data_IF_930569385326
#
_entry.id   IF_930569385326
#
_cell.length_a   1.000
_cell.length_b   1.000
_cell.length_c   1.000
_cell.angle_alpha   90.00
_cell.angle_beta   90.00
_cell.angle_gamma   90.00
#
_symmetry.space_group_name_H-M   'P 1'
#
loop_
_entity.id
_entity.type
_entity.pdbx_description
1 polymer ?
#
# COMPACT_ATOMS: atom_id res chain seq x y z
N UNK A 1 -54.79 0.49 42.12
CA UNK A 1 -53.91 -0.92 41.61
C UNK A 1 -54.18 -0.30 40.04
N UNK A 2 -53.24 -0.08 39.29
CA UNK A 2 -52.87 -0.20 37.83
C UNK A 2 -51.42 -0.18 37.79
N UNK A 3 -51.32 -1.66 37.11
CA UNK A 3 -49.80 -2.22 36.63
C UNK A 3 -49.65 -1.25 35.69
N UNK A 4 -48.20 -1.00 35.79
CA UNK A 4 -46.75 -0.71 35.33
C UNK A 4 -46.79 -1.49 33.80
N UNK A 5 -47.02 -0.71 32.97
CA UNK A 5 -46.35 -1.57 31.25
C UNK A 5 -45.14 -1.13 31.27
N UNK A 6 -43.98 -1.91 31.89
CA UNK A 6 -42.68 -2.09 31.26
C UNK A 6 -42.45 -2.66 30.04
N UNK A 7 -41.70 -2.23 28.81
CA UNK A 7 -41.27 -2.71 27.97
C UNK A 7 -42.17 -3.07 26.47
N UNK A 8 -41.06 -1.67 26.02
CA UNK A 8 -41.23 -1.14 24.22
C UNK A 8 -40.66 -0.35 24.05
N UNK A 9 -39.40 -0.47 23.46
CA UNK A 9 -38.15 0.36 23.10
C UNK A 9 -36.80 0.30 23.61
N UNK A 10 -35.76 -0.82 23.69
CA UNK A 10 -34.73 -0.47 23.35
C UNK A 10 -34.31 -0.33 22.31
N UNK A 11 -34.46 0.18 21.10
CA UNK A 11 -33.55 0.08 19.96
C UNK A 11 -33.54 1.23 19.31
N UNK A 12 -33.12 2.62 19.99
CA UNK A 12 -32.30 3.68 19.25
C UNK A 12 -31.37 4.58 20.12
N UNK A 13 -30.24 3.05 19.44
CA UNK A 13 -28.69 3.80 19.99
C UNK A 13 -28.41 3.84 18.44
N UNK A 14 -27.94 5.12 17.96
CA UNK A 14 -27.58 6.04 16.47
C UNK A 14 -26.36 4.98 16.79
N UNK A 15 -26.53 3.83 15.93
CA UNK A 15 -25.38 3.28 14.94
C UNK A 15 -24.92 4.42 13.74
N UNK A 16 -24.13 5.54 14.11
CA UNK A 16 -23.19 6.19 13.51
C UNK A 16 -22.38 4.72 12.77
N UNK A 17 -22.34 4.60 11.85
CA UNK A 17 -21.30 3.82 11.16
C UNK A 17 -19.92 4.51 10.95
N UNK A 18 -19.06 4.30 11.93
CA UNK A 18 -18.09 4.38 12.06
C UNK A 18 -17.61 3.69 11.17
N UNK A 19 -17.01 4.56 9.66
CA UNK A 19 -16.68 4.00 8.92
C UNK A 19 -15.45 2.89 8.93
N UNK A 20 -15.98 1.73 8.87
CA UNK A 20 -15.37 0.60 8.35
C UNK A 20 -14.43 0.45 7.03
N UNK A 21 -13.59 1.54 6.84
CA UNK A 21 -12.32 1.66 6.07
C UNK A 21 -11.73 0.00 5.94
N UNK A 22 -12.46 -0.87 6.21
CA UNK A 22 -11.70 -2.59 5.47
C UNK A 22 -11.19 -1.91 4.31
N UNK A 23 -9.82 -1.84 4.16
CA UNK A 23 -8.64 -2.01 3.51
C UNK A 23 -9.26 -3.28 2.71
N UNK A 24 -10.17 -2.99 1.66
CA UNK A 24 -9.80 -3.96 0.94
C UNK A 24 -8.67 -4.36 0.20
N UNK A 25 -8.34 -6.07 0.54
CA UNK A 25 -7.03 -6.34 -0.23
C UNK A 25 -7.12 -6.10 -1.82
N UNK A 26 -6.34 -4.98 -1.93
CA UNK A 26 -6.47 -4.10 -3.37
C UNK A 26 -5.92 -5.50 -4.21
N UNK A 27 -6.54 -6.52 -4.92
CA UNK A 27 -6.05 -7.62 -5.87
C UNK A 27 -4.92 -6.69 -7.18
N UNK A 28 -4.09 -6.88 -6.64
CA UNK A 28 -3.57 -6.19 -8.11
C UNK A 28 -3.76 -6.61 -9.81
N UNK A 29 -4.50 -6.02 -10.74
CA UNK A 29 -4.28 -6.32 -11.99
C UNK A 29 -2.94 -6.94 -12.69
N UNK A 30 -3.49 -7.77 -13.49
CA UNK A 30 -2.54 -8.40 -14.12
C UNK A 30 -0.91 -7.63 -14.59
N UNK A 31 -1.59 -6.41 -14.87
CA UNK A 31 -0.49 -5.62 -15.71
C UNK A 31 -0.20 -4.87 -14.58
N UNK A 32 -0.44 -4.46 -13.41
CA UNK A 32 0.15 -4.05 -11.85
C UNK A 32 1.30 -5.09 -11.63
N UNK A 33 0.83 -6.43 -11.83
CA UNK A 33 1.86 -7.34 -11.57
C UNK A 33 3.38 -7.35 -12.43
N UNK A 34 2.78 -6.94 -13.77
CA UNK A 34 3.82 -6.92 -14.35
C UNK A 34 4.81 -5.97 -14.57
N UNK A 35 4.79 -4.73 -14.11
CA UNK A 35 5.06 -3.44 -13.77
C UNK A 35 5.88 -4.03 -12.44
N UNK A 36 5.06 -4.47 -11.63
CA UNK A 36 5.84 -4.40 -10.29
C UNK A 36 6.80 -5.93 -10.23
N UNK A 37 6.97 -6.44 -11.57
CA UNK A 37 7.96 -7.27 -11.78
C UNK A 37 9.29 -6.40 -12.72
N UNK A 38 9.29 -5.87 -13.45
CA UNK A 38 9.99 -5.04 -14.36
C UNK A 38 10.59 -4.17 -12.94
N UNK A 39 9.76 -3.52 -12.39
CA UNK A 39 10.35 -2.64 -11.39
C UNK A 39 11.60 -3.16 -10.50
N UNK A 40 10.90 -4.41 -10.09
CA UNK A 40 11.60 -5.33 -8.90
C UNK A 40 13.11 -5.44 -9.76
N UNK A 41 12.97 -5.90 -11.36
CA UNK A 41 14.13 -6.73 -12.06
C UNK A 41 15.12 -5.55 -12.32
N UNK A 42 14.68 -4.29 -12.38
CA UNK A 42 15.43 -3.03 -13.13
C UNK A 42 16.49 -2.43 -11.96
N UNK A 43 15.55 -2.54 -10.55
CA UNK A 43 16.43 -2.03 -8.72
C UNK A 43 17.25 -3.14 -8.59
N UNK A 44 17.08 -4.23 -9.55
CA UNK A 44 18.08 -5.04 -8.44
C UNK A 44 19.17 -5.26 -9.40
N UNK A 45 19.12 -5.08 -10.51
CA UNK A 45 19.67 -5.37 -11.61
C UNK A 45 20.93 -3.34 -11.26
N UNK A 46 20.58 -2.42 -10.45
CA UNK A 46 21.01 -1.10 -10.48
C UNK A 46 21.73 -1.28 -8.55
N UNK A 47 21.52 -2.59 -8.23
CA UNK A 47 21.81 -2.98 -7.09
C UNK A 47 21.55 -2.68 -5.52
N UNK A 48 20.11 -2.07 -6.06
CA UNK A 48 18.89 -2.02 -4.95
C UNK A 48 18.32 -3.17 -4.88
N UNK A 49 18.42 -4.13 -3.67
CA UNK A 49 17.54 -5.11 -3.02
C UNK A 49 16.26 -4.76 -2.49
N UNK A 50 15.20 -4.69 -2.60
CA UNK A 50 13.88 -4.54 -2.63
C UNK A 50 13.16 -6.18 -2.53
N UNK A 51 11.90 -6.09 -1.51
CA UNK A 51 11.24 -7.59 -1.57
C UNK A 51 10.05 -7.77 -3.56
N UNK A 52 9.98 -8.04 -4.13
CA UNK A 52 9.27 -8.36 -5.35
C UNK A 52 8.06 -7.53 -4.92
N UNK A 53 7.18 -7.21 -3.82
CA UNK A 53 6.23 -6.73 -3.51
C UNK A 53 6.34 -5.29 -3.41
N UNK A 54 7.58 -4.41 -3.69
CA UNK A 54 7.95 -2.52 -3.44
C UNK A 54 7.84 -2.55 -2.12
N UNK A 55 7.81 -3.59 -1.20
CA UNK A 55 8.41 -3.41 0.06
C UNK A 55 10.01 -3.32 0.64
N UNK A 56 10.41 -2.78 1.70
CA UNK A 56 11.85 -2.44 1.48
C UNK A 56 11.63 -2.22 3.12
N UNK A 57 12.48 -2.71 3.74
CA UNK A 57 13.17 -2.35 5.41
C UNK A 57 14.28 -1.96 5.34
N UNK A 58 14.16 -0.96 6.04
CA UNK A 58 15.70 -0.08 6.55
C UNK A 58 15.85 -0.36 7.84
N UNK A 59 17.04 -0.13 7.89
CA UNK A 59 17.89 -0.97 9.10
C UNK A 59 18.88 0.12 9.26
N UNK A 60 19.61 0.03 10.86
CA UNK A 60 20.26 0.95 11.39
C UNK A 60 21.41 0.93 10.89
N UNK A 61 22.45 0.00 9.93
CA UNK A 61 23.34 0.47 9.53
C UNK A 61 23.36 1.75 8.09
N UNK A 62 22.52 1.76 7.22
CA UNK A 62 22.04 2.28 6.22
C UNK A 62 22.74 3.86 6.23
N UNK A 63 23.53 3.88 5.30
CA UNK A 63 23.90 5.70 5.23
C UNK A 63 23.09 6.59 4.79
N UNK A 64 24.06 7.74 4.40
CA UNK A 64 23.00 8.87 3.53
C UNK A 64 23.02 8.45 2.23
N UNK A 65 24.38 7.75 1.98
CA UNK A 65 25.17 7.51 0.30
C UNK A 65 24.11 6.49 -0.14
N UNK A 66 23.62 5.44 0.99
CA UNK A 66 22.86 4.51 0.54
C UNK A 66 21.27 4.58 0.48
N UNK A 67 21.09 5.72 0.74
CA UNK A 67 19.53 6.45 0.36
C UNK A 67 19.88 7.13 -0.95
N UNK A 68 21.14 7.70 -1.18
CA UNK A 68 21.09 9.08 -2.01
C UNK A 68 21.45 7.73 -3.43
N UNK A 69 22.08 6.50 -3.35
CA UNK A 69 22.33 5.29 -4.44
C UNK A 69 20.55 4.99 -4.86
N UNK A 70 20.28 4.60 -4.03
CA UNK A 70 18.42 4.55 -4.05
C UNK A 70 17.62 5.16 -4.61
N UNK A 71 17.68 6.73 -4.51
CA UNK A 71 17.04 7.49 -5.11
C UNK A 71 17.17 7.82 -6.31
N UNK A 72 18.79 7.57 -6.87
CA UNK A 72 19.38 7.78 -8.06
C UNK A 72 18.90 6.94 -8.88
N UNK A 73 18.88 5.55 -8.39
CA UNK A 73 18.53 4.56 -9.29
C UNK A 73 16.76 4.16 -9.19
N UNK A 74 15.97 4.56 -8.27
CA UNK A 74 14.64 5.06 -8.66
C UNK A 74 14.53 5.72 -9.72
N UNK A 75 14.85 7.22 -9.53
CA UNK A 75 14.55 8.30 -10.50
C UNK A 75 15.46 7.93 -12.10
N UNK A 76 15.87 7.15 -11.90
CA UNK A 76 16.60 6.14 -13.54
C UNK A 76 15.71 5.61 -14.18
N UNK A 77 15.06 5.06 -13.04
CA UNK A 77 13.97 3.73 -13.20
C UNK A 77 12.56 4.24 -14.01
N UNK A 78 12.51 5.43 -13.19
CA UNK A 78 11.19 6.50 -13.34
C UNK A 78 11.44 7.12 -14.99
N UNK A 79 12.72 7.62 -14.94
CA UNK A 79 12.44 8.56 -16.66
C UNK A 79 13.03 7.37 -17.67
N UNK A 80 13.44 6.21 -17.38
CA UNK A 80 13.47 4.92 -18.08
C UNK A 80 12.14 4.36 -18.86
N UNK A 81 11.37 4.28 -17.64
CA UNK A 81 10.78 3.17 -18.24
C UNK A 81 9.18 4.06 -17.55
N UNK A 82 8.95 5.50 -17.51
CA UNK A 82 7.92 5.85 -17.20
C UNK A 82 6.45 5.66 -17.66
N UNK A 83 6.85 5.62 -19.55
CA UNK A 83 5.70 5.69 -20.20
C UNK A 83 5.14 3.76 -20.06
N UNK A 84 5.62 3.40 -19.81
CA UNK A 84 5.04 1.47 -19.50
C UNK A 84 4.64 1.69 -18.18
N UNK A 85 5.63 1.91 -17.21
CA UNK A 85 4.90 2.17 -16.04
C UNK A 85 3.53 2.99 -15.61
N UNK A 86 3.47 4.15 -16.43
CA UNK A 86 2.28 4.66 -16.73
C UNK A 86 1.20 4.13 -17.03
N UNK A 87 0.86 3.38 -17.62
CA UNK A 87 -0.02 2.74 -18.22
C UNK A 87 -1.27 1.72 -17.37
N UNK A 88 -2.11 2.59 -17.03
CA UNK A 88 -2.81 1.93 -15.87
C UNK A 88 -4.36 1.46 -16.35
#
# INVERSE_FOLDING_TARGET
>A
MHRFKLWDGVNDLHSSPKGNRLLTPHTPTPQARAHGKLFHLEMHMRGCYIARRGFMSLSLPLTRADHDAFANAFESVAIEYGEVLGQQ
#
